data_IF_640392069849
#
_entry.id   IF_640392069849
#
_cell.length_a   1.000
_cell.length_b   1.000
_cell.length_c   1.000
_cell.angle_alpha   90.00
_cell.angle_beta   90.00
_cell.angle_gamma   90.00
#
_symmetry.space_group_name_H-M   'P 1'
#
loop_
_entity.id
_entity.type
_entity.pdbx_description
1 polymer ?
#
# COMPACT_ATOMS: atom_id res chain seq x y z
N UNK A 1 15.84 46.76 60.50
CA UNK A 1 15.08 47.24 59.16
C UNK A 1 15.39 46.69 57.63
N UNK A 2 17.11 46.24 57.85
CA UNK A 2 17.90 45.83 56.66
C UNK A 2 17.31 44.34 56.26
N UNK A 3 17.05 43.54 56.61
CA UNK A 3 16.39 42.42 55.99
C UNK A 3 14.89 42.29 54.90
N UNK A 4 14.08 43.41 55.87
CA UNK A 4 12.90 43.55 54.78
C UNK A 4 12.79 44.29 53.50
N UNK A 5 14.31 44.89 53.38
CA UNK A 5 14.21 45.94 52.18
C UNK A 5 14.81 44.85 50.92
N UNK A 6 15.54 43.72 51.43
CA UNK A 6 16.42 42.96 50.70
C UNK A 6 15.43 41.96 50.70
N UNK A 7 14.36 41.37 51.51
CA UNK A 7 13.41 40.40 51.16
C UNK A 7 12.37 41.01 49.68
N UNK A 8 11.95 42.25 50.45
CA UNK A 8 11.28 42.73 48.95
C UNK A 8 12.30 42.80 47.47
N UNK A 9 13.03 43.06 47.38
CA UNK A 9 14.06 43.08 46.21
C UNK A 9 14.28 41.87 45.30
N UNK A 10 14.52 40.68 46.54
CA UNK A 10 14.28 39.61 46.16
C UNK A 10 12.88 39.07 45.73
N UNK A 11 12.31 38.95 46.27
CA UNK A 11 10.06 39.09 45.71
C UNK A 11 10.15 39.87 44.14
N UNK A 12 10.36 40.90 43.94
CA UNK A 12 10.33 41.53 43.04
C UNK A 12 10.79 40.82 41.97
N UNK A 13 12.68 40.38 42.04
CA UNK A 13 13.15 39.87 41.16
C UNK A 13 12.45 38.28 40.92
N UNK A 14 12.45 37.36 41.58
CA UNK A 14 11.29 36.48 41.82
C UNK A 14 10.15 36.59 40.70
N UNK A 15 9.41 37.61 41.21
CA UNK A 15 8.02 37.74 40.47
C UNK A 15 8.35 38.62 38.92
N UNK A 16 9.64 39.26 39.00
CA UNK A 16 9.83 39.36 37.28
C UNK A 16 10.45 38.31 36.32
N UNK A 17 11.09 37.40 37.19
CA UNK A 17 11.68 36.01 36.47
C UNK A 17 10.54 35.34 36.15
N UNK A 18 9.68 34.68 37.05
CA UNK A 18 8.02 34.16 36.78
C UNK A 18 8.06 35.16 35.60
N UNK A 19 7.08 36.14 35.99
CA UNK A 19 6.56 37.04 34.69
C UNK A 19 6.95 36.78 33.24
N UNK A 20 8.20 37.03 33.14
CA UNK A 20 9.21 36.46 31.66
C UNK A 20 8.79 35.25 31.44
N UNK A 21 9.22 33.98 32.45
CA UNK A 21 9.02 32.18 32.14
C UNK A 21 7.20 32.48 31.75
N UNK A 22 6.33 32.99 32.60
CA UNK A 22 5.13 32.58 32.10
C UNK A 22 4.52 33.67 30.49
N UNK A 23 5.62 34.50 30.20
CA UNK A 23 5.03 34.92 28.68
C UNK A 23 5.72 33.89 27.94
N UNK A 24 6.99 33.51 27.78
CA UNK A 24 8.23 32.84 27.31
C UNK A 24 7.45 31.14 27.18
N UNK A 25 6.49 30.89 27.99
CA UNK A 25 5.89 29.57 27.79
C UNK A 25 4.44 29.60 27.15
N UNK A 26 3.90 30.91 27.79
CA UNK A 26 2.74 31.26 27.08
C UNK A 26 2.92 31.22 25.46
N UNK A 27 4.11 32.13 24.47
CA UNK A 27 4.31 32.18 23.55
C UNK A 27 4.87 30.87 23.07
N UNK A 28 5.69 29.97 23.51
CA UNK A 28 5.81 28.58 22.83
C UNK A 28 4.48 27.66 23.18
N UNK A 29 3.72 27.59 23.87
CA UNK A 29 2.37 26.95 23.98
C UNK A 29 1.47 27.62 22.40
N UNK A 30 1.21 28.88 22.36
CA UNK A 30 0.75 29.00 21.49
C UNK A 30 1.15 28.76 19.75
N UNK A 31 2.91 28.76 20.04
CA UNK A 31 3.45 28.25 18.83
C UNK A 31 3.26 26.60 18.72
N UNK A 32 3.25 25.82 19.86
CA UNK A 32 3.01 24.40 19.56
C UNK A 32 1.54 24.35 18.72
N UNK A 33 0.64 24.99 19.39
CA UNK A 33 -0.77 24.88 18.56
C UNK A 33 -0.78 25.28 17.45
N UNK A 34 -0.76 26.65 16.88
CA UNK A 34 -0.63 26.94 15.71
C UNK A 34 0.35 26.00 15.02
N UNK A 35 1.21 25.45 15.40
CA UNK A 35 2.29 24.87 14.22
C UNK A 35 2.07 22.76 14.49
N UNK A 36 1.25 22.67 15.44
CA UNK A 36 0.71 21.46 15.80
C UNK A 36 -1.01 20.85 14.34
N UNK A 37 -1.37 21.66 14.35
CA UNK A 37 -2.18 22.05 12.89
C UNK A 37 -1.80 21.83 11.43
N UNK A 38 -2.18 20.61 11.41
CA UNK A 38 -1.10 20.71 9.45
C UNK A 38 -1.57 21.00 8.77
N UNK A 39 -1.00 22.40 7.72
CA UNK A 39 -1.17 23.07 6.47
C UNK A 39 -1.59 22.49 5.74
N UNK A 40 -2.95 21.37 5.68
CA UNK A 40 -3.21 20.34 4.82
C UNK A 40 -4.15 21.29 3.71
N UNK A 41 -4.46 21.22 2.34
CA UNK A 41 -5.50 21.50 1.73
C UNK A 41 -6.73 20.30 1.49
N UNK A 42 -6.43 19.11 2.09
CA UNK A 42 -7.60 18.18 2.39
C UNK A 42 -8.54 18.19 2.94
N UNK A 43 -8.28 19.45 4.58
CA UNK A 43 -9.37 19.70 5.20
C UNK A 43 -10.43 17.93 5.91
N UNK A 44 -9.32 17.23 6.02
CA UNK A 44 -9.64 15.96 6.30
C UNK A 44 -8.78 15.00 7.50
N UNK A 45 -8.64 15.03 8.84
CA UNK A 45 -7.55 14.72 9.65
C UNK A 45 -8.68 13.68 10.52
N UNK A 46 -7.96 12.23 10.14
CA UNK A 46 -8.77 11.06 11.03
C UNK A 46 -7.63 10.97 12.86
N UNK A 47 -6.93 11.83 12.75
CA UNK A 47 -6.38 12.22 14.37
C UNK A 47 -7.13 13.60 14.54
N UNK A 48 -7.75 14.22 14.43
CA UNK A 48 -8.51 15.76 14.56
C UNK A 48 -10.19 14.81 14.72
N UNK A 49 -10.32 13.97 14.50
CA UNK A 49 -11.79 13.30 14.75
C UNK A 49 -13.10 13.97 13.91
N UNK A 50 -12.49 14.02 12.73
CA UNK A 50 -13.05 14.76 11.49
C UNK A 50 -14.17 13.21 11.03
N UNK A 51 -15.42 13.15 11.23
CA UNK A 51 -16.34 11.74 11.00
C UNK A 51 -16.48 11.70 9.53
N UNK A 52 -16.49 12.68 8.78
CA UNK A 52 -17.11 12.64 7.39
C UNK A 52 -15.95 12.70 6.90
N UNK A 53 -14.68 12.80 7.17
CA UNK A 53 -13.18 12.05 6.23
C UNK A 53 -13.20 11.12 5.79
N UNK A 54 -13.20 11.05 4.29
CA UNK A 54 -12.95 9.35 3.31
C UNK A 54 -11.41 9.76 3.09
N UNK A 55 -10.23 8.98 3.90
CA UNK A 55 -8.71 8.89 3.95
C UNK A 55 -8.16 8.82 2.82
N UNK A 56 -8.95 7.55 2.03
CA UNK A 56 -7.99 6.93 1.04
C UNK A 56 -8.72 6.98 -0.44
N UNK A 57 -8.47 7.11 -1.40
CA UNK A 57 -9.36 7.32 -2.67
C UNK A 57 -8.28 5.71 -3.46
N UNK A 58 -9.24 5.41 -3.96
CA UNK A 58 -9.16 3.86 -4.69
C UNK A 58 -9.48 4.06 -5.92
N UNK A 59 -8.77 3.73 -7.34
CA UNK A 59 -8.88 4.04 -8.59
C UNK A 59 -8.64 2.68 -8.98
N UNK A 60 -9.65 2.49 -9.95
CA UNK A 60 -8.87 1.00 -11.48
C UNK A 60 -9.13 1.72 -12.38
N UNK A 61 -8.31 1.37 -13.11
CA UNK A 61 -8.38 1.73 -14.75
C UNK A 61 -8.08 0.98 -15.48
N UNK A 62 -9.26 0.27 -16.40
CA UNK A 62 -8.98 -0.72 -17.69
C UNK A 62 -7.91 -0.02 -18.88
N UNK A 63 -6.92 -0.84 -19.32
CA UNK A 63 -5.85 -0.48 -20.14
C UNK A 63 -6.75 -0.49 -21.78
N UNK A 64 -7.64 -1.57 -21.96
CA UNK A 64 -8.69 -1.96 -22.81
C UNK A 64 -9.45 -2.37 -22.48
N UNK A 65 -10.59 -2.30 -22.29
CA UNK A 65 -12.03 -2.20 -21.87
C UNK A 65 -12.76 -3.74 -23.09
N UNK A 66 -11.73 -4.68 -23.29
CA UNK A 66 -12.39 -5.76 -24.13
C UNK A 66 -11.13 -6.89 -23.67
N UNK A 67 -12.24 -7.84 -23.44
CA UNK A 67 -11.49 -9.04 -22.69
C UNK A 67 -11.58 -10.15 -23.86
N UNK A 68 -11.85 -11.53 -23.66
CA UNK A 68 -11.75 -12.56 -24.73
C UNK A 68 -12.21 -13.68 -23.68
N UNK A 69 -12.86 -14.64 -24.24
CA UNK A 69 -13.94 -15.74 -23.93
C UNK A 69 -12.79 -16.83 -23.89
N UNK A 70 -12.75 -17.64 -22.83
CA UNK A 70 -12.03 -18.81 -22.28
C UNK A 70 -10.42 -18.42 -22.09
N UNK A 71 -9.97 -17.56 -21.76
CA UNK A 71 -8.88 -17.09 -21.59
C UNK A 71 -8.30 -16.76 -19.67
N UNK A 72 -7.35 -17.54 -19.33
CA UNK A 72 -6.92 -17.26 -17.75
C UNK A 72 -6.47 -15.54 -17.56
N UNK A 73 -5.79 -15.09 -18.90
CA UNK A 73 -5.37 -13.86 -18.50
C UNK A 73 -6.47 -12.81 -19.57
N UNK A 74 -7.09 -12.23 -19.35
CA UNK A 74 -8.82 -11.68 -19.43
C UNK A 74 -8.63 -10.14 -19.87
N UNK A 75 -7.84 -9.50 -18.99
CA UNK A 75 -8.10 -7.98 -18.80
C UNK A 75 -6.85 -7.50 -18.46
N UNK A 76 -6.67 -6.04 -18.85
CA UNK A 76 -5.68 -4.91 -18.24
C UNK A 76 -5.93 -4.23 -17.81
N UNK A 77 -5.68 -4.13 -16.22
CA UNK A 77 -6.26 -3.02 -15.54
C UNK A 77 -4.84 -2.63 -14.46
N UNK A 78 -5.55 -1.97 -13.94
CA UNK A 78 -3.85 -0.70 -12.84
C UNK A 78 -5.17 -0.61 -11.43
N UNK A 79 -4.64 -0.12 -10.55
CA UNK A 79 -5.28 0.22 -9.53
C UNK A 79 -4.28 1.12 -8.86
N UNK A 80 -4.91 2.24 -8.62
CA UNK A 80 -4.01 3.31 -7.77
C UNK A 80 -4.57 3.48 -6.29
N UNK A 81 -3.93 3.58 -5.47
CA UNK A 81 -4.60 4.24 -3.92
C UNK A 81 -3.81 5.53 -4.09
N UNK A 82 -4.38 6.28 -3.14
CA UNK A 82 -4.06 7.45 -2.57
C UNK A 82 -4.67 7.86 -1.52
N UNK A 83 -3.48 8.64 -0.61
CA UNK A 83 -4.17 9.33 1.05
C UNK A 83 -4.74 10.14 0.60
N UNK A 84 -5.67 10.60 1.12
CA UNK A 84 -6.42 11.75 0.66
C UNK A 84 -6.77 12.73 1.97
N UNK A 85 -6.34 11.96 3.32
CA UNK A 85 -6.02 12.53 4.44
C UNK A 85 -4.93 13.35 4.88
N UNK A 86 -5.00 14.40 5.49
CA UNK A 86 -4.09 14.96 6.23
C UNK A 86 -2.85 14.58 6.85
N UNK A 87 -3.64 13.49 7.39
CA UNK A 87 -1.93 12.53 8.68
C UNK A 87 -1.63 11.69 7.54
N UNK A 88 -0.66 10.68 8.19
CA UNK A 88 -0.03 9.47 7.43
C UNK A 88 -0.71 8.09 7.84
N UNK A 89 -1.19 7.81 6.90
CA UNK A 89 -1.82 6.46 6.67
C UNK A 89 -1.09 4.96 6.54
N UNK A 90 -0.94 4.43 7.16
CA UNK A 90 0.22 2.57 6.86
C UNK A 90 -0.90 1.39 6.84
N UNK A 91 -1.29 0.64 5.91
CA UNK A 91 -2.24 -0.07 5.08
C UNK A 91 -1.50 -1.08 4.48
N UNK A 92 -2.07 -1.81 4.66
CA UNK A 92 -1.62 -3.37 3.88
C UNK A 92 -2.07 -3.39 2.04
N UNK A 93 -0.61 -3.05 1.89
CA UNK A 93 -0.52 -2.38 0.22
C UNK A 93 0.38 -3.30 -0.42
N UNK A 94 -0.29 -4.47 -0.09
CA UNK A 94 0.82 -6.10 -0.78
C UNK A 94 0.00 -5.70 -1.96
N UNK A 95 -1.17 -5.50 -2.40
CA UNK A 95 -2.06 -5.64 -3.86
C UNK A 95 -0.90 -4.62 -4.40
N UNK A 96 -0.26 -3.70 -3.85
CA UNK A 96 0.39 -2.61 -5.22
C UNK A 96 1.63 -3.49 -5.95
N UNK A 97 1.95 -4.51 -5.08
CA UNK A 97 3.65 -5.13 -5.79
C UNK A 97 2.89 -6.63 -5.82
N UNK A 98 2.04 -7.23 -5.73
CA UNK A 98 1.35 -8.77 -5.99
C UNK A 98 0.07 -8.67 -6.35
N UNK A 99 0.07 -9.83 -6.47
CA UNK A 99 -1.67 -10.27 -7.02
C UNK A 99 -2.78 -10.22 -5.56
N UNK A 100 -3.80 -10.06 -5.99
CA UNK A 100 -4.66 -9.70 -4.85
C UNK A 100 -5.23 -10.83 -3.92
N UNK A 101 -5.72 -11.75 -4.27
CA UNK A 101 -5.69 -13.22 -3.24
C UNK A 101 -5.16 -12.98 -2.72
N UNK A 102 -5.63 -13.22 -0.96
CA UNK A 102 -4.93 -13.06 0.14
C UNK A 102 -4.96 -11.71 0.48
N UNK A 103 -5.41 -10.39 -0.26
CA UNK A 103 -5.22 -8.93 0.34
C UNK A 103 -6.21 -8.12 0.75
N UNK A 104 -6.31 -7.59 1.73
CA UNK A 104 -7.24 -6.20 2.10
C UNK A 104 -7.80 -6.13 0.93
N UNK A 105 -7.57 -6.04 -0.81
CA UNK A 105 -8.07 -5.93 -1.85
C UNK A 105 -8.90 -7.13 -2.41
N UNK A 106 -10.64 -6.77 -2.66
CA UNK A 106 -11.17 -7.48 -3.46
C UNK A 106 -11.51 -7.17 -4.82
N UNK A 107 -12.13 -7.92 -5.98
CA UNK A 107 -12.03 -7.37 -7.18
C UNK A 107 -12.86 -8.50 -7.69
N UNK A 108 -14.62 -7.77 -7.51
CA UNK A 108 -15.88 -8.36 -8.32
C UNK A 108 -15.86 -7.96 -9.67
N UNK A 109 -16.18 -9.22 -9.97
CA UNK A 109 -16.79 -8.89 -11.39
C UNK A 109 -18.21 -9.64 -12.24
N UNK A 110 -19.15 -9.02 -12.31
CA UNK A 110 -20.30 -9.86 -13.00
C UNK A 110 -20.52 -9.81 -14.61
N UNK A 111 -21.18 -10.86 -14.57
CA UNK A 111 -21.08 -11.55 -16.04
C UNK A 111 -22.58 -10.23 -16.67
N UNK A 112 -22.79 -10.88 -17.87
CA UNK A 112 -24.27 -10.10 -18.25
C UNK A 112 -25.45 -10.85 -17.72
N UNK A 113 -25.68 -11.59 -17.31
CA UNK A 113 -26.59 -12.45 -16.49
C UNK A 113 -26.40 -11.72 -15.13
N UNK A 114 -25.58 -11.18 -14.48
CA UNK A 114 -25.63 -10.24 -13.37
C UNK A 114 -25.45 -11.14 -12.04
N UNK A 115 -24.92 -12.37 -12.88
CA UNK A 115 -24.36 -13.15 -11.94
C UNK A 115 -22.34 -13.01 -11.54
N UNK A 116 -21.96 -12.76 -10.24
CA UNK A 116 -20.66 -13.01 -10.15
C UNK A 116 -19.97 -13.23 -10.48
N UNK A 117 -18.93 -13.58 -11.01
CA UNK A 117 -17.74 -14.39 -11.76
C UNK A 117 -16.57 -14.69 -10.91
N UNK A 118 -16.69 -15.95 -10.30
CA UNK A 118 -15.79 -16.44 -9.24
C UNK A 118 -14.17 -16.14 -9.39
N UNK A 119 -13.31 -15.94 -9.38
CA UNK A 119 -11.94 -16.16 -9.50
C UNK A 119 -11.87 -17.69 -9.21
N UNK A 120 -10.90 -18.47 -10.45
CA UNK A 120 -10.55 -19.49 -10.27
C UNK A 120 -8.86 -19.87 -10.11
N UNK A 121 -8.94 -20.32 -8.46
CA UNK A 121 -7.43 -20.40 -8.36
C UNK A 121 -6.86 -21.52 -9.42
N UNK A 122 -5.40 -21.25 -9.87
CA UNK A 122 -5.27 -21.94 -10.84
C UNK A 122 -4.96 -23.71 -10.12
N UNK A 123 -5.65 -24.80 -10.52
CA UNK A 123 -5.42 -26.21 -10.13
C UNK A 123 -3.68 -26.85 -9.43
N UNK A 124 -3.16 -27.27 -8.14
CA UNK A 124 -1.94 -27.38 -7.85
C UNK A 124 -1.14 -28.20 -8.25
N UNK A 125 -1.92 -29.19 -10.04
CA UNK A 125 -0.77 -30.22 -10.59
C UNK A 125 -1.10 -29.81 -11.62
N UNK A 126 -1.38 -28.73 -12.15
CA UNK A 126 -1.26 -28.48 -13.99
C UNK A 126 0.08 -27.62 -13.65
N UNK A 127 0.80 -28.37 -14.75
CA UNK A 127 2.29 -28.07 -15.27
C UNK A 127 2.57 -26.13 -15.36
N UNK A 128 2.37 -25.34 -14.22
CA UNK A 128 2.31 -23.80 -13.89
C UNK A 128 2.93 -23.09 -15.02
N UNK A 129 2.96 -22.79 -16.09
CA UNK A 129 3.29 -21.60 -16.66
C UNK A 129 2.67 -20.25 -16.38
N UNK A 130 3.23 -19.40 -15.37
CA UNK A 130 3.06 -18.11 -15.29
C UNK A 130 3.49 -17.46 -16.49
N UNK A 131 2.73 -16.72 -17.31
CA UNK A 131 3.28 -15.71 -18.63
C UNK A 131 3.61 -14.06 -17.95
N UNK A 132 3.38 -14.07 -16.81
CA UNK A 132 3.44 -12.50 -16.38
C UNK A 132 3.75 -12.86 -15.77
N UNK A 133 4.99 -11.76 -14.87
CA UNK A 133 5.31 -11.38 -14.23
C UNK A 133 5.33 -10.23 -13.17
N UNK A 134 5.31 -9.30 -12.00
CA UNK A 134 5.23 -8.36 -11.36
C UNK A 134 6.49 -7.57 -11.48
N UNK A 135 6.82 -6.40 -12.65
CA UNK A 135 7.80 -5.43 -12.20
C UNK A 135 7.96 -4.51 -11.20
N UNK A 136 8.90 -5.00 -10.53
CA UNK A 136 8.86 -4.12 -8.62
C UNK A 136 10.04 -3.12 -8.69
N UNK A 137 10.34 -3.32 -9.47
CA UNK A 137 11.31 -2.27 -10.10
C UNK A 137 10.86 -1.21 -10.96
N UNK A 138 9.68 -1.10 -11.41
CA UNK A 138 9.18 -0.04 -12.07
C UNK A 138 8.89 1.27 -11.26
N UNK A 139 9.22 0.97 -9.89
CA UNK A 139 9.31 2.14 -8.93
C UNK A 139 10.18 2.31 -7.23
N UNK A 140 10.65 2.64 -7.35
CA UNK A 140 11.85 2.77 -6.55
C UNK A 140 10.66 2.93 -5.26
N UNK A 141 9.44 3.43 -5.10
CA UNK A 141 8.80 3.54 -3.84
C UNK A 141 8.27 1.86 -3.42
N UNK A 142 8.14 1.47 -4.39
CA UNK A 142 7.85 -0.35 -4.23
C UNK A 142 9.05 -1.13 -3.17
N UNK A 143 10.10 -0.70 -3.15
CA UNK A 143 11.56 -0.93 -2.42
C UNK A 143 10.86 -0.67 -0.88
N UNK A 144 10.47 0.21 -0.23
CA UNK A 144 9.60 0.58 0.48
C UNK A 144 8.73 -0.43 1.65
N UNK A 145 8.00 -1.08 0.88
CA UNK A 145 6.76 -1.66 0.74
C UNK A 145 7.36 -3.08 1.52
N UNK A 146 7.81 -3.72 2.67
CA UNK A 146 8.08 -4.34 3.35
C UNK A 146 7.20 -5.61 3.50
N UNK A 147 7.69 -6.48 2.55
CA UNK A 147 6.53 -7.81 2.53
C UNK A 147 7.36 -8.40 3.68
N UNK A 148 6.66 -8.64 4.40
CA UNK A 148 6.89 -9.92 5.72
C UNK A 148 5.90 -10.69 6.08
N UNK A 149 6.74 -11.97 5.18
CA UNK A 149 5.81 -13.66 5.50
C UNK A 149 6.10 -13.67 6.46
N UNK A 150 4.73 -14.39 7.78
CA UNK A 150 4.92 -14.82 8.50
C UNK A 150 5.77 -16.05 8.07
N UNK A 151 5.88 -16.68 9.77
CA UNK A 151 6.05 -17.94 9.81
C UNK A 151 5.02 -18.82 9.46
N UNK A 152 4.00 -18.62 9.74
CA UNK A 152 2.72 -19.36 9.50
C UNK A 152 2.18 -19.12 7.53
N UNK A 153 2.81 -18.20 6.88
CA UNK A 153 2.92 -17.74 5.54
C UNK A 153 1.79 -16.76 5.24
N UNK A 154 1.41 -15.91 6.05
CA UNK A 154 0.48 -14.71 5.94
C UNK A 154 1.48 -13.42 5.67
N UNK A 155 1.79 -13.18 4.57
CA UNK A 155 2.36 -12.09 3.95
C UNK A 155 1.65 -10.32 4.32
N UNK A 156 2.06 -9.75 5.86
CA UNK A 156 2.36 -8.39 5.96
C UNK A 156 2.68 -7.36 4.99
N UNK A 157 2.24 -6.22 4.30
CA UNK A 157 3.12 -5.32 3.66
C UNK A 157 2.63 -3.91 4.31
N UNK A 158 3.37 -3.35 4.78
CA UNK A 158 2.88 -1.98 4.88
C UNK A 158 3.39 -0.74 4.22
N UNK A 159 2.98 -0.51 3.48
CA UNK A 159 3.60 1.60 3.45
C UNK A 159 2.68 2.25 4.08
N UNK A 160 3.73 3.17 4.72
CA UNK A 160 2.85 4.67 4.93
C UNK A 160 2.82 5.48 3.93
N UNK A 161 1.98 5.53 3.52
CA UNK A 161 1.23 7.31 3.04
C UNK A 161 1.67 8.19 3.65
N UNK A 162 2.29 8.96 2.79
CA UNK A 162 2.12 10.29 3.03
C UNK A 162 1.10 11.22 2.55
N UNK A 163 0.55 12.38 3.25
CA UNK A 163 -0.66 13.26 2.81
C UNK A 163 -0.39 13.39 1.99
N UNK A 164 -1.42 13.39 0.52
CA UNK A 164 -1.30 13.00 -0.78
C UNK A 164 -0.80 12.08 -1.76
N UNK A 165 0.17 11.55 -1.26
CA UNK A 165 0.98 10.24 -2.01
C UNK A 165 -0.01 9.63 -2.90
N UNK A 166 0.51 9.38 -4.05
CA UNK A 166 -0.49 8.46 -4.58
C UNK A 166 0.65 7.35 -5.39
N UNK A 167 -0.21 5.95 -4.93
CA UNK A 167 0.73 4.82 -5.74
C UNK A 167 -0.25 4.36 -6.44
N UNK A 168 0.63 3.56 -7.57
CA UNK A 168 -0.25 2.57 -8.41
C UNK A 168 0.21 0.89 -8.07
N UNK A 169 -0.62 0.17 -8.78
CA UNK A 169 -0.05 -0.94 -9.04
C UNK A 169 1.17 -0.99 -10.04
N UNK A 170 2.28 -2.26 -9.36
CA UNK A 170 3.07 -2.84 -10.14
C UNK A 170 2.72 -3.32 -11.49
N UNK A 171 3.28 -2.64 -12.40
CA UNK A 171 3.01 -3.81 -14.06
C UNK A 171 3.27 -5.24 -14.19
N UNK A 172 2.24 -4.97 -14.86
CA UNK A 172 2.90 -7.29 -15.36
C UNK A 172 3.94 -6.79 -16.67
N UNK A 173 5.02 -7.90 -16.59
CA UNK A 173 6.02 -8.08 -17.51
C UNK A 173 5.97 -9.39 -18.49
N UNK A 174 6.11 -9.70 -19.26
CA UNK A 174 6.26 -10.94 -20.10
C UNK A 174 7.35 -11.64 -19.84
N UNK A 175 7.37 -12.45 -18.97
CA UNK A 175 8.32 -13.43 -18.12
C UNK A 175 7.71 -14.15 -17.96
N UNK A 176 7.84 -15.32 -18.84
CA UNK A 176 6.92 -16.45 -18.99
C UNK A 176 7.94 -17.66 -17.62
N UNK A 177 7.19 -17.90 -16.68
CA UNK A 177 8.32 -18.97 -16.11
C UNK A 177 7.44 -20.01 -15.22
N UNK A 178 8.06 -21.26 -15.22
CA UNK A 178 7.13 -22.19 -14.57
C UNK A 178 7.24 -22.10 -12.94
N UNK A 179 6.21 -21.98 -13.02
CA UNK A 179 5.32 -21.65 -11.20
C UNK A 179 5.92 -22.88 -10.30
N UNK A 180 6.88 -22.82 -9.48
CA UNK A 180 7.74 -24.18 -8.65
C UNK A 180 6.47 -23.62 -7.32
N UNK A 181 6.13 -25.67 -8.07
CA UNK A 181 5.20 -25.53 -6.22
C UNK A 181 5.89 -25.52 -4.97
N UNK A 182 6.90 -25.46 -4.87
CA UNK A 182 7.99 -24.92 -3.71
C UNK A 182 9.03 -24.14 -3.62
N UNK A 183 9.50 -23.67 -2.90
CA UNK A 183 10.67 -22.73 -2.60
C UNK A 183 11.72 -23.83 -2.90
N UNK A 184 12.14 -24.62 -4.59
CA UNK A 184 13.39 -24.98 -4.64
C UNK A 184 14.41 -24.34 -5.08
N UNK A 185 15.67 -24.54 -4.62
CA UNK A 185 16.43 -23.57 -5.31
C UNK A 185 16.62 -23.47 -6.81
N UNK A 186 17.65 -22.92 -7.37
CA UNK A 186 17.25 -22.45 -8.73
C UNK A 186 18.40 -23.81 -9.44
N UNK A 187 18.19 -24.35 -10.77
CA UNK A 187 18.76 -25.52 -10.81
C UNK A 187 20.37 -25.27 -11.13
N UNK A 188 20.99 -24.10 -11.22
CA UNK A 188 22.31 -23.78 -10.61
C UNK A 188 22.61 -24.04 -9.53
N UNK A 189 21.92 -23.85 -8.51
CA UNK A 189 22.19 -23.83 -6.88
C UNK A 189 21.62 -25.47 -6.55
N UNK A 190 21.05 -26.07 -7.41
CA UNK A 190 20.63 -27.79 -7.34
C UNK A 190 21.59 -28.86 -7.46
N UNK A 191 22.92 -28.08 -8.59
CA UNK A 191 23.53 -28.49 -9.14
C UNK A 191 24.80 -27.69 -9.22
N UNK A 192 25.28 -27.71 -8.34
CA UNK A 192 26.74 -26.66 -8.36
C UNK A 192 28.04 -27.56 -9.28
N UNK A 193 28.98 -26.63 -9.50
CA UNK A 193 30.65 -27.81 -9.99
C UNK A 193 30.01 -27.42 -11.71
N UNK A 194 31.37 -27.64 -12.04
CA UNK A 194 31.66 -27.60 -13.49
C UNK A 194 31.42 -29.26 -14.01
N UNK A 195 31.40 -30.28 -13.20
CA UNK A 195 31.00 -31.41 -13.87
C UNK A 195 29.41 -31.42 -14.35
N UNK A 196 28.58 -30.78 -14.01
CA UNK A 196 27.06 -30.69 -13.88
C UNK A 196 27.11 -29.69 -15.08
N UNK A 197 27.49 -28.76 -15.45
CA UNK A 197 27.44 -28.19 -16.67
C UNK A 197 26.59 -28.64 -17.62
N UNK A 198 26.79 -29.89 -17.98
CA UNK A 198 26.02 -30.48 -19.52
C UNK A 198 24.58 -30.92 -19.26
N UNK A 199 24.39 -31.02 -17.43
CA UNK A 199 23.18 -31.69 -16.71
C UNK A 199 22.32 -30.24 -16.89
N UNK A 200 22.46 -29.10 -16.36
CA UNK A 200 22.06 -27.78 -15.93
C UNK A 200 21.52 -27.36 -17.25
N UNK A 201 22.47 -27.35 -18.50
CA UNK A 201 22.14 -26.81 -19.29
C UNK A 201 21.52 -27.46 -20.40
N UNK A 202 20.79 -28.72 -19.99
CA UNK A 202 20.11 -29.86 -20.62
C UNK A 202 18.58 -29.53 -19.84
N UNK A 203 18.45 -29.85 -18.88
CA UNK A 203 17.29 -29.21 -17.91
C UNK A 203 16.92 -27.75 -18.09
N UNK A 204 17.64 -26.71 -18.12
CA UNK A 204 17.16 -25.43 -18.81
C UNK A 204 16.28 -25.47 -20.09
N UNK A 205 17.25 -26.06 -20.96
CA UNK A 205 16.26 -26.01 -21.99
C UNK A 205 15.59 -27.27 -22.55
N UNK A 206 15.27 -28.41 -21.13
CA UNK A 206 14.38 -29.11 -21.12
C UNK A 206 13.14 -28.30 -20.83
N UNK A 207 13.34 -27.41 -19.53
CA UNK A 207 12.69 -26.25 -19.21
C UNK A 207 11.76 -25.39 -19.98
N UNK A 208 13.11 -24.74 -20.48
CA UNK A 208 12.53 -23.53 -22.23
C UNK A 208 11.47 -23.99 -22.74
N UNK A 209 11.77 -25.55 -22.98
CA UNK A 209 10.91 -25.96 -24.18
C UNK A 209 9.00 -26.13 -23.70
N UNK A 210 9.28 -27.00 -22.52
CA UNK A 210 7.80 -26.94 -21.42
C UNK A 210 6.86 -26.00 -21.59
N UNK A 211 7.89 -24.65 -21.13
CA UNK A 211 7.31 -23.41 -20.97
C UNK A 211 6.88 -23.05 -22.21
N UNK A 212 7.48 -22.91 -23.58
CA UNK A 212 7.45 -22.82 -24.96
C UNK A 212 5.84 -23.65 -25.13
N UNK A 213 5.52 -24.61 -25.27
CA UNK A 213 4.95 -25.51 -25.36
C UNK A 213 3.56 -25.36 -24.51
N UNK A 214 3.71 -25.06 -23.58
CA UNK A 214 2.36 -24.67 -22.66
C UNK A 214 1.97 -23.05 -23.40
N UNK A 215 3.44 -22.11 -23.34
CA UNK A 215 2.37 -20.41 -23.82
C UNK A 215 1.80 -20.74 -25.31
N UNK A 216 1.50 -21.98 -26.11
CA UNK A 216 1.09 -22.04 -27.19
C UNK A 216 -0.17 -21.99 -27.08
N UNK A 217 -0.62 -23.23 -25.72
CA UNK A 217 -1.90 -22.94 -25.50
C UNK A 217 -2.85 -22.10 -24.92
N UNK A 218 -1.85 -20.75 -24.38
CA UNK A 218 -2.91 -19.95 -23.96
C UNK A 218 -3.01 -18.80 -25.20
N UNK A 219 -4.08 -18.23 -25.20
CA UNK A 219 -4.36 -16.81 -25.82
C UNK A 219 -3.82 -16.19 -25.54
N UNK A 220 -2.66 -15.49 -25.46
CA UNK A 220 -1.57 -14.62 -24.69
C UNK A 220 -2.00 -13.01 -25.10
N UNK A 221 -1.95 -12.05 -24.33
CA UNK A 221 -2.00 -10.67 -25.70
C UNK A 221 -0.67 -9.80 -25.06
N UNK A 222 -0.80 -9.19 -26.28
CA UNK A 222 0.90 -8.74 -26.06
C UNK A 222 0.82 -7.53 -24.63
N UNK A 223 2.03 -7.26 -23.93
CA UNK A 223 1.75 -6.75 -22.89
C UNK A 223 1.37 -5.50 -22.87
N UNK A 224 0.82 -4.89 -22.09
CA UNK A 224 0.56 -3.30 -21.71
C UNK A 224 1.29 -2.47 -20.79
N UNK A 225 2.10 -1.61 -21.43
CA UNK A 225 2.77 -0.89 -20.31
C UNK A 225 2.10 0.08 -19.43
N UNK A 226 3.19 -0.03 -18.07
CA UNK A 226 1.99 0.48 -17.12
C UNK A 226 0.78 -0.57 -16.34
N UNK A 227 0.16 -1.44 -17.30
CA UNK A 227 -0.70 -2.63 -16.37
C UNK A 227 -0.29 -3.64 -15.96
N UNK A 228 -1.61 -4.11 -15.26
CA UNK A 228 -1.77 -5.81 -15.06
C UNK A 228 -2.73 -6.13 -15.46
N UNK A 229 -1.81 -7.89 -15.61
CA UNK A 229 -2.77 -8.97 -16.33
C UNK A 229 -3.85 -9.20 -15.18
N UNK A 230 -5.45 -8.98 -15.54
CA UNK A 230 -6.01 -10.08 -14.64
C UNK A 230 -5.92 -11.31 -14.92
N UNK A 231 -5.64 -12.09 -13.98
CA UNK A 231 -5.60 -13.53 -13.98
C UNK A 231 -6.11 -14.22 -13.12
N UNK A 232 -7.18 -15.30 -13.60
CA UNK A 232 -7.90 -16.75 -13.00
C UNK A 232 -9.41 -16.14 -13.06
N UNK A 233 -9.96 -15.37 -13.84
CA UNK A 233 -10.87 -14.49 -14.17
C UNK A 233 -11.16 -15.33 -15.71
N UNK A 234 -11.95 -16.73 -15.61
CA UNK A 234 -12.60 -16.94 -17.17
C UNK A 234 -14.03 -16.74 -17.35
N UNK A 235 -14.08 -15.61 -18.64
CA UNK A 235 -15.28 -15.74 -18.93
C UNK A 235 -15.79 -16.39 -20.26
N UNK A 236 -16.66 -17.22 -19.88
CA UNK A 236 -17.26 -18.25 -20.46
C UNK A 236 -18.45 -17.53 -21.41
N UNK A 237 -19.18 -16.55 -21.64
CA UNK A 237 -19.92 -15.89 -22.41
C UNK A 237 -19.46 -14.65 -22.95
N UNK A 238 -19.48 -14.17 -24.36
CA UNK A 238 -19.58 -12.65 -24.61
C UNK A 238 -20.29 -11.77 -24.39
N UNK A 239 -20.12 -10.70 -24.08
CA UNK A 239 -21.32 -9.22 -23.96
C UNK A 239 -20.28 -8.59 -23.11
N UNK A 240 -20.94 -7.55 -22.44
CA UNK A 240 -20.81 -6.45 -21.31
C UNK A 240 -21.02 -7.44 -20.07
N UNK A 241 -20.02 -6.76 -19.26
CA UNK A 241 -19.38 -7.29 -17.76
C UNK A 241 -19.37 -6.31 -17.56
N UNK A 242 -18.92 -6.06 -15.84
CA UNK A 242 -19.19 -4.87 -14.64
C UNK A 242 -17.66 -5.58 -13.76
N UNK A 243 -17.09 -4.35 -13.61
CA UNK A 243 -15.84 -4.55 -12.73
C UNK A 243 -15.63 -3.40 -11.65
N UNK A 244 -15.31 -3.79 -10.09
CA UNK A 244 -15.01 -2.94 -9.63
C UNK A 244 -13.96 -3.82 -8.60
N UNK A 245 -13.39 -2.66 -8.16
CA UNK A 245 -12.10 -2.71 -6.68
C UNK A 245 -12.75 -2.48 -5.40
N UNK A 246 -12.60 -3.03 -4.15
CA UNK A 246 -12.81 -2.63 -2.76
C UNK A 246 -11.45 -2.93 -2.16
N UNK A 247 -11.41 -2.28 -1.49
CA UNK A 247 -10.32 -2.31 -0.30
C UNK A 247 -10.99 -2.29 0.63
N UNK A 248 -10.99 -2.89 1.98
CA UNK A 248 -11.40 -3.22 3.18
C UNK A 248 -9.92 -3.24 4.05
N UNK A 249 -9.52 -2.76 4.81
CA UNK A 249 -8.50 -2.72 6.14
C UNK A 249 -8.93 -2.06 7.33
N UNK A 250 -7.63 -2.06 8.00
CA UNK A 250 -7.21 -1.19 9.10
C UNK A 250 -6.06 -0.21 8.93
N UNK A 251 -6.09 1.14 9.24
CA UNK A 251 -5.19 1.71 8.79
C UNK A 251 -4.45 2.39 9.82
N UNK A 252 -3.20 2.53 9.76
CA UNK A 252 -2.59 3.39 11.43
C UNK A 252 -2.17 4.52 10.77
N UNK A 253 -2.98 4.99 11.37
CA UNK A 253 -2.96 7.05 11.38
C UNK A 253 -1.78 7.53 12.16
N UNK A 254 -0.96 8.13 11.74
CA UNK A 254 0.03 9.21 12.29
C UNK A 254 -0.07 10.06 11.93
N UNK A 255 0.65 11.07 12.81
CA UNK A 255 1.13 13.02 12.32
C UNK A 255 2.05 12.98 11.02
N UNK A 256 1.70 13.73 10.16
CA UNK A 256 2.55 14.11 9.01
C UNK A 256 3.73 14.29 9.19
N UNK A 257 3.79 15.81 9.99
CA UNK A 257 4.91 16.37 10.62
C UNK A 257 5.36 16.07 11.39
N UNK A 258 7.16 15.89 12.14
CA UNK A 258 7.42 15.38 13.44
C UNK A 258 8.06 16.28 14.04
N UNK A 259 8.06 17.88 13.23
CA UNK A 259 8.80 19.06 14.19
C UNK A 259 9.04 18.99 15.33
N UNK A 260 8.09 18.77 16.42
CA UNK A 260 8.41 18.85 17.81
C UNK A 260 9.78 17.86 18.15
N UNK A 261 10.45 16.49 17.50
CA UNK A 261 10.85 15.58 17.62
C UNK A 261 12.38 16.57 17.20
N UNK A 262 12.28 17.70 16.85
CA UNK A 262 13.39 18.29 16.43
C UNK A 262 13.96 19.31 17.49
N UNK A 263 12.74 19.77 18.46
CA UNK A 263 12.76 20.22 19.18
C UNK A 263 14.36 19.93 20.59
N UNK A 264 15.13 20.66 21.05
CA UNK A 264 15.96 20.55 22.18
C UNK A 264 15.08 20.00 23.69
N UNK A 265 15.37 19.31 24.22
CA UNK A 265 15.55 18.64 25.81
C UNK A 265 15.58 19.96 26.47
N UNK A 266 14.00 20.51 27.53
CA UNK A 266 12.91 19.43 27.55
C UNK A 266 12.08 20.42 26.79
N UNK A 267 11.94 20.95 25.80
CA UNK A 267 11.10 21.65 24.80
C UNK A 267 9.88 20.58 23.83
N UNK A 268 10.98 19.43 23.43
CA UNK A 268 10.45 18.67 22.62
C UNK A 268 9.58 17.77 23.55
N UNK A 269 9.17 17.59 24.75
CA UNK A 269 8.23 16.69 25.87
C UNK A 269 7.40 17.35 26.08
N UNK A 270 8.11 18.88 26.37
CA UNK A 270 6.75 19.89 26.77
C UNK A 270 5.78 19.85 25.41
N UNK A 271 6.50 19.93 24.29
CA UNK A 271 5.62 19.88 22.89
C UNK A 271 4.51 18.85 22.67
N UNK A 272 5.14 18.01 23.00
CA UNK A 272 4.41 16.48 22.84
C UNK A 272 3.79 16.38 23.37
N UNK A 273 3.61 16.70 25.06
CA UNK A 273 2.19 17.02 25.82
C UNK A 273 1.73 17.89 25.87
N UNK A 274 1.57 19.06 25.33
CA UNK A 274 0.77 20.10 24.81
C UNK A 274 -0.20 19.39 23.96
N UNK A 275 0.58 18.78 22.59
CA UNK A 275 -0.18 18.04 21.53
C UNK A 275 -0.80 17.09 21.78
N UNK A 276 -0.37 16.04 22.55
CA UNK A 276 -0.88 14.51 22.85
C UNK A 276 -2.38 15.60 24.07
N UNK A 277 -2.46 16.54 24.90
CA UNK A 277 -3.46 16.98 25.83
C UNK A 277 -4.67 17.48 24.92
N UNK A 278 -4.30 18.02 23.48
CA UNK A 278 -5.45 18.45 22.64
C UNK A 278 -5.67 18.01 21.78
N UNK A 279 -5.48 16.59 21.64
CA UNK A 279 -5.64 15.18 20.87
C UNK A 279 -4.95 15.42 19.42
N UNK A 280 -4.25 16.41 19.11
CA UNK A 280 -3.24 16.92 17.81
C UNK A 280 -2.47 15.51 17.93
N UNK A 281 -1.84 14.71 18.39
CA UNK A 281 -1.06 13.45 18.47
C UNK A 281 -2.00 12.55 19.36
N UNK A 282 -1.29 11.12 18.96
CA UNK A 282 -2.47 9.76 19.51
C UNK A 282 -1.58 9.83 20.56
N UNK A 283 -2.53 9.23 21.97
CA UNK A 283 -1.44 8.96 23.41
C UNK A 283 -0.73 7.58 23.01
N UNK A 284 -0.83 6.99 21.95
CA UNK A 284 0.09 5.99 21.43
C UNK A 284 0.61 6.71 20.06
N UNK A 285 2.14 5.61 19.45
CA UNK A 285 2.42 6.48 18.40
C UNK A 285 0.95 6.13 16.97
N UNK A 286 0.14 5.80 16.82
CA UNK A 286 -0.77 5.59 16.21
C UNK A 286 -1.58 5.80 16.41
N UNK A 287 -3.14 5.68 15.94
CA UNK A 287 -4.57 5.43 15.91
C UNK A 287 -4.93 4.44 14.76
N UNK A 288 -5.45 3.44 15.17
CA UNK A 288 -6.24 2.41 14.64
C UNK A 288 -7.44 2.69 13.81
N UNK A 289 -7.81 2.90 12.64
CA UNK A 289 -9.07 3.29 11.80
C UNK A 289 -9.41 2.42 11.17
N UNK A 290 -10.84 1.60 11.09
CA UNK A 290 -11.28 1.26 9.63
C UNK A 290 -11.50 1.76 8.49
N UNK A 291 -10.52 1.21 7.38
CA UNK A 291 -10.70 2.07 6.01
C UNK A 291 -11.95 0.98 5.43
N UNK A 292 -12.64 1.71 4.64
CA UNK A 292 -13.58 0.88 3.41
C UNK A 292 -13.88 2.13 2.32
N UNK A 293 -13.01 1.05 1.54
CA UNK A 293 -13.54 2.24 0.02
C UNK A 293 -13.81 1.62 -1.21
N UNK A 294 -15.10 1.43 -1.98
CA UNK A 294 -15.05 0.82 -3.17
C UNK A 294 -14.51 2.18 -4.70
N UNK A 295 -14.07 1.49 -5.76
CA UNK A 295 -13.86 2.23 -6.77
C UNK A 295 -15.74 2.12 -7.44
N UNK A 296 -15.48 3.46 -8.41
CA UNK A 296 -16.73 3.06 -9.29
C UNK A 296 -16.80 1.90 -10.23
N UNK A 297 -17.95 1.31 -10.53
CA UNK A 297 -17.98 0.36 -11.43
C UNK A 297 -18.02 0.90 -12.94
N UNK A 298 -16.78 -0.08 -13.49
CA UNK A 298 -16.30 -0.02 -14.78
C UNK A 298 -17.20 -1.22 -15.41
N UNK A 299 -17.10 -0.84 -17.18
CA UNK A 299 -17.88 -1.38 -17.94
C UNK A 299 -17.02 -1.90 -19.14
N UNK A 300 -17.05 -3.26 -19.19
CA UNK A 300 -15.83 -3.89 -20.17
C UNK A 300 -16.92 -4.66 -21.66
N UNK A 301 -15.93 -4.92 -22.09
CA UNK A 301 -16.86 -6.18 -23.73
C UNK A 301 -16.13 -7.47 -23.90
N UNK A 302 -16.56 -8.74 -23.34
CA UNK A 302 -16.11 -9.72 -23.69
C UNK A 302 -16.38 -10.05 -24.97
N UNK A 303 -15.51 -9.98 -25.78
CA UNK A 303 -14.98 -10.78 -27.49
C UNK A 303 -14.63 -12.49 -27.86
N UNK A 304 -15.66 -13.10 -28.50
CA UNK A 304 -15.15 -14.81 -28.30
C UNK A 304 -13.75 -15.04 -28.88
#
# INVERSE_FOLDING_TARGET
>A
MDLSEKLRKQLKRITGFIAVLLILFGGFYCYVLVRGVPACPQNCSLLAGDNDCVPIELTLELGDAIARTNTGYSLWYRIGLKNTCCDRLSLDSVFLVQDWPLTALEIKIWGPDGKQVSWTPPLPHEERVQAYAFEKKSDPRYSQISVKVSDFGNSIASHEFAPGEYLLSTPSVFRPSEAKPHNRPDIDEELPGASNRGIRASLKKQRAARIQKALKSFKLRDSMPGYRVLEGFIFKHPGKYRIQAKLKDNAFVSRASNWDQKLTFPLDLMAKLILRRHGLIPERMFKEVEVEQSTGILEFEVKP
#
